data_IF_094914260254
#
_entry.id   IF_094914260254
#
_cell.length_a   1.000
_cell.length_b   1.000
_cell.length_c   1.000
_cell.angle_alpha   90.00
_cell.angle_beta   90.00
_cell.angle_gamma   90.00
#
_symmetry.space_group_name_H-M   'P 1'
#
loop_
_entity.id
_entity.type
_entity.pdbx_description
1 polymer ?
#
# COMPACT_ATOMS: atom_id res chain seq x y z
N UNK A 1 -44.34 0.00 -10.09
CA UNK A 1 -43.39 0.59 -9.82
C UNK A 1 -42.04 -0.03 -10.26
N UNK A 2 -41.52 -0.55 -11.04
CA UNK A 2 -40.23 -0.68 -11.17
C UNK A 2 -39.49 0.61 -12.45
N UNK A 3 -38.67 1.16 -11.28
CA UNK A 3 -37.63 1.77 -11.63
C UNK A 3 -36.70 1.20 -12.03
N UNK A 4 -36.43 0.98 -12.88
CA UNK A 4 -34.70 0.01 -13.09
C UNK A 4 -33.82 0.96 -13.48
N UNK A 5 -32.75 0.46 -12.52
CA UNK A 5 -31.04 0.92 -12.31
C UNK A 5 -30.79 0.48 -14.05
N UNK A 6 -30.93 1.23 -14.84
CA UNK A 6 -29.96 1.36 -16.05
C UNK A 6 -28.78 2.62 -15.45
N UNK A 7 -28.47 3.31 -15.31
CA UNK A 7 -27.38 4.30 -15.06
C UNK A 7 -26.17 3.75 -14.17
N UNK A 8 -26.29 2.64 -13.85
CA UNK A 8 -24.30 1.71 -12.98
C UNK A 8 -23.76 1.07 -14.24
N UNK A 9 -24.22 0.63 -15.63
CA UNK A 9 -24.01 -0.51 -16.26
C UNK A 9 -23.19 0.13 -17.29
N UNK A 10 -23.67 1.34 -17.63
CA UNK A 10 -23.19 2.82 -18.61
C UNK A 10 -21.39 3.45 -18.11
N UNK A 11 -21.70 3.61 -16.50
CA UNK A 11 -20.64 4.44 -16.26
C UNK A 11 -19.44 2.87 -15.54
N UNK A 12 -19.57 2.38 -15.73
CA UNK A 12 -18.62 1.18 -15.36
C UNK A 12 -18.07 0.81 -16.48
N UNK A 13 -18.48 0.34 -17.84
CA UNK A 13 -18.03 0.33 -18.88
C UNK A 13 -17.21 1.53 -19.65
N UNK A 14 -17.63 2.91 -19.18
CA UNK A 14 -16.69 3.55 -19.52
C UNK A 14 -15.41 3.84 -18.60
N UNK A 15 -15.67 3.39 -17.71
CA UNK A 15 -14.42 3.32 -16.55
C UNK A 15 -13.66 2.26 -16.86
N UNK A 16 -13.99 1.05 -17.35
CA UNK A 16 -12.96 -0.23 -17.98
C UNK A 16 -12.23 0.53 -19.32
N UNK A 17 -12.98 0.75 -20.00
CA UNK A 17 -12.05 1.19 -21.27
C UNK A 17 -11.18 2.37 -21.03
N UNK A 18 -11.25 3.20 -20.33
CA UNK A 18 -10.18 4.12 -20.32
C UNK A 18 -9.04 3.55 -19.22
N UNK A 19 -9.31 2.59 -17.73
CA UNK A 19 -8.14 1.99 -17.56
C UNK A 19 -7.91 1.02 -18.06
N UNK A 20 -8.29 0.22 -19.35
CA UNK A 20 -7.60 -0.63 -20.24
C UNK A 20 -6.76 0.34 -21.13
N UNK A 21 -7.09 1.22 -21.43
CA UNK A 21 -5.97 2.17 -22.23
C UNK A 21 -4.72 2.20 -21.19
N UNK A 22 -4.92 3.11 -20.06
CA UNK A 22 -4.10 3.78 -19.47
C UNK A 22 -3.05 2.33 -18.74
N UNK A 23 -3.75 0.86 -18.40
CA UNK A 23 -2.88 -0.23 -17.80
C UNK A 23 -2.00 -0.94 -19.26
N UNK A 24 -2.25 -0.53 -20.17
CA UNK A 24 -1.59 -1.06 -21.96
C UNK A 24 -0.61 0.19 -21.29
N UNK A 25 -0.81 1.66 -21.63
CA UNK A 25 0.29 1.81 -21.82
C UNK A 25 1.20 1.90 -20.50
N UNK A 26 1.09 1.20 -18.94
CA UNK A 26 1.78 1.61 -18.14
C UNK A 26 3.00 -0.37 -18.19
N UNK A 27 2.34 -1.12 -19.49
CA UNK A 27 3.15 -2.03 -19.66
C UNK A 27 4.19 -1.88 -20.71
N UNK A 28 3.33 -0.79 -21.42
CA UNK A 28 4.78 -0.59 -22.37
C UNK A 28 5.34 0.61 -21.97
N UNK A 29 5.64 1.02 -20.74
CA UNK A 29 6.38 1.82 -20.08
C UNK A 29 7.85 1.37 -19.42
N UNK A 30 6.78 -0.22 -19.03
CA UNK A 30 8.05 -0.94 -18.42
C UNK A 30 8.83 -1.83 -19.17
N UNK A 31 8.26 -1.61 -20.82
CA UNK A 31 9.12 -1.88 -22.00
C UNK A 31 10.04 -0.78 -22.13
N UNK A 32 9.60 0.64 -22.62
CA UNK A 32 10.39 1.78 -22.67
C UNK A 32 10.27 2.42 -21.71
N UNK A 33 10.84 2.75 -20.91
CA UNK A 33 10.81 3.90 -19.97
C UNK A 33 10.74 5.46 -20.30
N UNK A 34 11.33 5.38 -21.66
CA UNK A 34 12.13 6.58 -22.04
C UNK A 34 10.23 7.29 -22.62
N UNK A 35 9.25 6.78 -22.72
CA UNK A 35 7.78 6.99 -23.28
C UNK A 35 7.43 8.16 -22.20
N UNK A 36 6.96 9.13 -22.71
CA UNK A 36 6.29 10.47 -21.96
C UNK A 36 5.24 10.12 -20.73
N UNK A 37 5.71 10.69 -19.47
CA UNK A 37 5.07 10.03 -18.20
C UNK A 37 3.89 10.57 -17.98
N UNK A 38 3.29 11.21 -18.60
CA UNK A 38 1.97 11.99 -18.84
C UNK A 38 0.87 10.87 -18.07
N UNK A 39 0.48 9.71 -18.43
CA UNK A 39 -0.12 8.42 -18.30
C UNK A 39 -0.66 8.39 -17.01
N UNK A 40 0.56 8.41 -16.36
CA UNK A 40 -0.23 7.82 -14.98
C UNK A 40 -0.22 9.24 -13.93
N UNK A 41 -0.12 10.67 -14.30
CA UNK A 41 -0.65 11.57 -14.23
C UNK A 41 -2.68 11.62 -14.28
N UNK A 42 -2.79 10.92 -15.74
CA UNK A 42 -4.53 11.27 -15.78
C UNK A 42 -4.87 9.68 -15.07
N UNK A 43 -3.95 8.54 -15.41
CA UNK A 43 -4.38 7.33 -14.46
C UNK A 43 -4.55 8.15 -13.52
N UNK A 44 -3.84 8.43 -12.58
CA UNK A 44 -4.03 8.67 -10.93
C UNK A 44 -5.50 9.97 -10.79
N UNK A 45 -5.46 10.56 -11.80
CA UNK A 45 -6.92 11.89 -11.77
C UNK A 45 -7.84 10.84 -12.21
N UNK A 46 -7.65 10.01 -12.88
CA UNK A 46 -9.07 9.22 -12.89
C UNK A 46 -9.76 8.14 -11.72
N UNK A 47 -8.25 7.58 -11.29
CA UNK A 47 -8.41 6.87 -10.07
C UNK A 47 -8.63 7.39 -8.87
N UNK A 48 -8.78 8.75 -8.59
CA UNK A 48 -8.68 9.92 -7.72
C UNK A 48 -10.58 10.29 -7.77
N UNK A 49 -11.40 10.38 -9.03
CA UNK A 49 -12.44 10.95 -9.64
C UNK A 49 -13.64 9.43 -9.60
N UNK A 50 -13.15 8.08 -9.48
CA UNK A 50 -13.83 7.02 -9.95
C UNK A 50 -14.11 6.36 -8.44
N UNK A 51 -15.35 6.22 -7.97
CA UNK A 51 -15.99 5.67 -7.25
C UNK A 51 -14.98 4.48 -6.47
N UNK A 52 -15.24 4.15 -5.27
CA UNK A 52 -14.70 2.14 -5.08
C UNK A 52 -15.51 1.74 -5.29
N UNK A 53 -16.82 1.58 -5.47
CA UNK A 53 -17.81 0.81 -5.72
C UNK A 53 -17.26 0.07 -7.79
N UNK A 54 -17.39 1.56 -8.40
CA UNK A 54 -16.79 1.17 -9.71
C UNK A 54 -15.62 0.91 -10.26
N UNK A 55 -14.38 0.97 -9.30
CA UNK A 55 -13.37 0.31 -8.98
C UNK A 55 -12.80 -1.11 -8.67
N UNK A 56 -13.70 -1.46 -7.66
CA UNK A 56 -13.17 -2.69 -6.91
C UNK A 56 -13.53 -4.19 -8.21
N UNK A 57 -14.48 -3.91 -9.26
CA UNK A 57 -14.25 -4.71 -10.18
C UNK A 57 -12.83 -5.11 -11.05
N UNK A 58 -12.28 -3.85 -11.32
CA UNK A 58 -10.95 -4.19 -12.14
C UNK A 58 -10.15 -3.39 -11.22
N UNK A 59 -10.07 -3.97 -9.74
CA UNK A 59 -9.00 -4.21 -8.73
C UNK A 59 -8.03 -4.88 -9.60
N UNK A 60 -7.79 -5.52 -9.68
CA UNK A 60 -6.75 -6.85 -9.90
C UNK A 60 -6.23 -6.68 -11.43
N UNK A 61 -7.05 -6.08 -12.33
CA UNK A 61 -7.04 -5.65 -14.01
C UNK A 61 -5.95 -4.52 -13.71
N UNK A 62 -6.06 -3.71 -12.42
CA UNK A 62 -5.29 -2.01 -12.74
C UNK A 62 -3.88 -2.58 -11.37
N UNK A 63 -4.17 -3.28 -10.55
CA UNK A 63 -3.20 -3.41 -9.40
C UNK A 63 -1.78 -4.49 -9.85
N UNK A 64 -2.23 -5.41 -10.90
CA UNK A 64 -1.23 -6.74 -11.65
C UNK A 64 -0.13 -5.33 -12.50
N UNK A 65 -0.63 -4.42 -13.66
CA UNK A 65 0.84 -3.56 -14.40
C UNK A 65 1.64 -2.69 -13.22
N UNK A 66 0.96 -2.08 -11.96
CA UNK A 66 1.24 -1.31 -11.12
C UNK A 66 2.61 -1.90 -10.47
N UNK A 67 2.19 -3.30 -9.91
CA UNK A 67 2.90 -4.03 -9.37
C UNK A 67 4.02 -4.48 -10.24
N UNK A 68 3.66 -4.65 -11.40
CA UNK A 68 4.99 -5.25 -12.45
C UNK A 68 5.94 -4.09 -12.28
N UNK A 69 5.47 -2.69 -12.62
CA UNK A 69 6.22 -1.78 -12.55
C UNK A 69 7.14 -2.31 -11.33
N UNK A 70 7.01 -2.04 -10.04
CA UNK A 70 7.50 -1.65 -8.61
C UNK A 70 8.23 -2.43 -8.42
N UNK A 71 7.95 -4.40 -9.17
CA UNK A 71 9.18 -5.22 -9.15
C UNK A 71 10.41 -5.02 -10.03
N UNK A 72 10.09 -4.40 -11.12
CA UNK A 72 10.79 -4.25 -11.97
C UNK A 72 12.02 -2.91 -11.59
N UNK A 73 11.36 -1.86 -11.25
CA UNK A 73 12.19 -0.92 -10.40
C UNK A 73 12.98 -1.31 -8.90
N UNK A 74 12.60 -2.31 -8.07
CA UNK A 74 13.17 -2.80 -7.37
C UNK A 74 14.32 -3.86 -7.94
N UNK A 75 13.91 -4.82 -8.49
CA UNK A 75 14.93 -5.60 -9.02
C UNK A 75 16.43 -4.85 -9.80
N UNK A 76 16.00 -3.69 -10.26
CA UNK A 76 16.78 -3.02 -11.46
C UNK A 76 17.69 -1.95 -9.91
N UNK A 77 17.47 -1.87 -9.08
CA UNK A 77 18.09 -0.63 -7.61
C UNK A 77 18.95 -1.94 -6.51
N UNK A 78 18.00 -3.16 -6.60
CA UNK A 78 18.81 -4.22 -5.78
C UNK A 78 20.00 -5.18 -6.49
N UNK A 79 20.48 -4.84 -7.59
CA UNK A 79 21.38 -5.77 -8.53
C UNK A 79 22.95 -5.34 -8.12
N UNK A 80 23.88 -5.90 -7.24
CA UNK A 80 25.35 -5.19 -7.71
C UNK A 80 25.48 -5.22 -8.82
N UNK A 81 25.93 -4.13 -9.74
CA UNK A 81 26.40 -3.94 -10.88
C UNK A 81 27.14 -4.61 -11.55
N UNK A 82 27.67 -5.78 -11.68
CA UNK A 82 28.59 -6.54 -12.76
C UNK A 82 27.87 -6.65 -13.67
N UNK A 83 28.92 -6.25 -14.44
CA UNK A 83 28.74 -5.98 -16.30
C UNK A 83 27.94 -4.83 -16.72
N UNK A 84 28.59 -3.63 -16.70
CA UNK A 84 28.55 -2.67 -17.59
C UNK A 84 28.28 -2.99 -19.14
N UNK A 85 27.17 -3.13 -19.68
CA UNK A 85 27.01 -2.77 -20.68
C UNK A 85 25.17 -3.22 -21.39
N UNK A 86 24.84 -3.58 -20.35
CA UNK A 86 22.83 -4.00 -20.73
C UNK A 86 22.59 -2.81 -19.88
N UNK A 87 22.39 -1.73 -19.47
CA UNK A 87 21.30 -1.13 -18.77
C UNK A 87 19.97 -1.33 -19.07
N UNK A 88 19.83 -1.94 -17.60
CA UNK A 88 18.36 -2.65 -18.01
C UNK A 88 16.97 -1.88 -17.72
N UNK A 89 16.78 -1.20 -18.79
CA UNK A 89 15.23 0.03 -18.99
C UNK A 89 15.12 0.29 -17.56
N UNK A 90 15.85 1.32 -17.31
CA UNK A 90 15.63 1.72 -15.50
C UNK A 90 14.43 2.65 -15.59
N UNK A 91 13.26 1.99 -15.10
CA UNK A 91 12.15 2.98 -14.76
C UNK A 91 12.62 3.99 -13.23
N UNK A 92 12.60 5.47 -13.74
CA UNK A 92 13.53 5.97 -13.24
C UNK A 92 12.35 6.22 -12.07
N UNK A 93 12.71 7.07 -10.77
CA UNK A 93 12.37 7.33 -9.82
C UNK A 93 11.16 8.07 -9.71
N UNK A 94 11.16 9.20 -10.44
CA UNK A 94 10.31 10.07 -11.28
C UNK A 94 8.84 9.37 -11.26
N UNK A 95 8.94 8.71 -12.38
CA UNK A 95 7.89 7.68 -12.88
C UNK A 95 7.64 6.50 -11.96
N UNK A 96 8.02 6.29 -11.34
CA UNK A 96 8.11 5.11 -10.11
C UNK A 96 7.16 5.49 -8.82
N UNK A 97 7.28 7.14 -8.64
CA UNK A 97 6.93 8.10 -7.58
C UNK A 97 5.37 8.51 -8.07
N UNK A 98 5.12 8.79 -9.29
CA UNK A 98 3.77 8.79 -9.94
C UNK A 98 3.30 7.52 -9.80
N UNK A 99 3.67 6.45 -10.31
CA UNK A 99 3.12 4.90 -10.15
C UNK A 99 2.63 4.33 -8.85
N UNK A 100 3.60 4.76 -7.62
CA UNK A 100 2.98 4.19 -6.61
C UNK A 100 1.86 5.29 -5.74
N UNK A 101 1.69 6.59 -6.37
CA UNK A 101 0.60 7.40 -6.16
C UNK A 101 -0.41 6.81 -6.78
N UNK A 102 -0.51 6.32 -7.75
CA UNK A 102 -1.09 5.50 -8.57
C UNK A 102 -1.93 3.89 -7.65
N UNK A 103 -0.86 3.53 -7.17
CA UNK A 103 -0.78 2.19 -6.28
C UNK A 103 -1.38 2.63 -4.90
N UNK A 104 -1.17 3.83 -4.58
CA UNK A 104 -1.59 4.30 -2.62
C UNK A 104 -3.02 4.34 -3.39
N UNK A 105 -3.85 5.43 -4.04
CA UNK A 105 -4.87 5.48 -4.57
C UNK A 105 -6.06 4.56 -4.76
N UNK A 106 -5.25 3.70 -5.61
CA UNK A 106 -6.24 2.37 -5.68
C UNK A 106 -6.24 1.24 -3.78
N UNK A 107 -5.46 1.02 -3.52
CA UNK A 107 -5.57 0.52 -2.28
C UNK A 107 -5.99 1.24 -1.06
N UNK A 108 -6.25 1.94 -1.10
CA UNK A 108 -7.09 3.49 -0.65
C UNK A 108 -8.46 3.08 -0.42
N UNK A 109 -8.87 2.65 -2.00
CA UNK A 109 -10.13 2.67 -2.27
C UNK A 109 -10.63 1.04 -2.39
N UNK A 110 -10.01 0.66 -2.73
CA UNK A 110 -9.99 -1.23 -2.94
C UNK A 110 -10.06 -2.36 -1.95
N UNK A 111 -10.77 -2.90 -2.26
CA UNK A 111 -10.09 -4.34 -0.83
C UNK A 111 -9.35 -5.39 -1.41
N UNK A 112 -9.27 -5.81 -0.52
CA UNK A 112 -8.13 -7.39 -1.07
C UNK A 112 -9.16 -8.56 -1.02
N UNK A 113 -9.33 -9.22 -2.31
CA UNK A 113 -10.11 -10.38 -2.64
C UNK A 113 -9.57 -12.08 -1.85
N UNK A 114 -8.39 -11.79 -1.26
CA UNK A 114 -7.92 -12.99 -1.06
C UNK A 114 -6.61 -12.66 0.35
N UNK A 115 -6.09 -13.32 1.23
CA UNK A 115 -4.85 -13.89 1.99
C UNK A 115 -3.85 -14.22 1.18
N UNK A 116 -4.02 -14.69 -0.29
CA UNK A 116 -2.51 -15.14 -1.20
C UNK A 116 -2.14 -13.37 -1.62
N UNK A 117 -3.56 -13.02 -1.66
CA UNK A 117 -3.07 -11.31 -2.04
C UNK A 117 -2.32 -10.54 -1.57
N UNK A 118 -3.02 -10.69 -0.44
CA UNK A 118 -2.87 -9.65 0.14
C UNK A 118 -1.38 -10.18 0.94
N UNK A 119 -0.51 -11.58 1.04
CA UNK A 119 0.68 -11.67 1.32
C UNK A 119 2.37 -11.61 -0.14
N UNK A 120 1.00 -11.74 -1.35
CA UNK A 120 1.83 -10.80 -2.41
C UNK A 120 2.21 -9.99 -2.48
N UNK A 121 1.53 -8.58 -2.19
CA UNK A 121 1.23 -7.23 -1.95
C UNK A 121 2.35 -7.30 -1.27
N UNK A 122 1.98 -7.43 0.30
CA UNK A 122 2.92 -7.25 1.00
C UNK A 122 4.56 -7.54 0.94
N UNK A 123 4.70 -8.69 0.53
CA UNK A 123 6.30 -9.13 -0.38
C UNK A 123 6.70 -7.88 -0.96
N UNK A 124 5.85 -7.67 -2.33
CA UNK A 124 6.60 -6.78 -2.82
C UNK A 124 6.80 -5.39 -2.24
N UNK A 125 6.13 -4.85 -1.41
CA UNK A 125 6.23 -3.21 -0.96
C UNK A 125 7.27 -3.67 0.04
N UNK A 126 7.36 -4.97 0.86
CA UNK A 126 8.43 -5.56 2.07
C UNK A 126 10.06 -4.98 0.76
N UNK A 127 9.76 -5.25 -0.11
CA UNK A 127 11.66 -5.22 -0.95
C UNK A 127 11.32 -4.07 -1.28
N UNK A 128 10.36 -2.81 -2.00
CA UNK A 128 10.30 -2.03 -2.20
C UNK A 128 10.84 -0.87 -0.71
N UNK A 129 10.38 -0.85 0.49
CA UNK A 129 10.59 0.15 1.14
C UNK A 129 11.92 -1.04 2.35
N UNK A 130 12.46 -1.94 1.49
CA UNK A 130 14.26 -2.40 2.29
C UNK A 130 15.19 -1.75 1.13
N UNK A 131 15.19 -1.00 0.52
CA UNK A 131 15.98 -0.10 -0.06
C UNK A 131 16.40 1.09 0.73
N UNK A 132 17.89 1.57 0.75
CA UNK A 132 18.71 2.42 1.82
C UNK A 132 18.70 3.52 0.72
N UNK A 133 18.73 4.26 1.59
CA UNK A 133 19.28 5.46 0.75
C UNK A 133 19.82 5.97 -0.45
N UNK A 134 20.52 4.84 -0.33
CA UNK A 134 21.76 4.69 -2.02
C UNK A 134 21.16 4.36 -3.24
N UNK A 135 19.88 3.03 -2.56
CA UNK A 135 19.44 2.67 -3.87
C UNK A 135 18.57 3.14 -4.66
N UNK A 136 17.65 4.12 -3.63
CA UNK A 136 16.45 4.70 -4.35
C UNK A 136 16.11 6.29 -3.54
N UNK A 137 15.66 7.13 -3.93
CA UNK A 137 15.07 8.08 -3.72
C UNK A 137 14.01 8.69 -2.52
N UNK A 138 13.89 9.27 -1.57
CA UNK A 138 13.62 9.83 -0.35
C UNK A 138 11.93 9.39 -0.95
N UNK A 139 11.34 10.15 -1.87
CA UNK A 139 10.28 9.99 -2.12
C UNK A 139 9.50 8.84 -2.68
N UNK A 140 10.32 8.31 -3.59
CA UNK A 140 10.29 6.62 -4.08
C UNK A 140 9.85 5.68 -2.77
N UNK A 141 10.99 5.88 -1.39
CA UNK A 141 10.71 4.77 -0.25
C UNK A 141 9.42 5.21 0.83
N UNK A 142 9.32 6.48 0.49
CA UNK A 142 8.05 6.82 1.48
C UNK A 142 7.13 6.24 0.50
N UNK A 143 6.80 6.81 -0.95
CA UNK A 143 5.73 5.83 -1.21
C UNK A 143 5.45 4.64 -1.17
N UNK A 144 6.37 3.38 -1.15
CA UNK A 144 5.91 2.38 -1.34
C UNK A 144 5.60 2.49 0.36
N UNK A 145 6.03 2.96 1.53
CA UNK A 145 5.60 3.02 2.92
C UNK A 145 3.76 3.50 3.19
N UNK A 146 3.75 4.71 2.29
CA UNK A 146 2.34 5.09 2.03
C UNK A 146 1.10 4.04 1.49
N UNK A 147 1.85 3.33 0.56
CA UNK A 147 1.19 2.06 -0.20
C UNK A 147 0.93 0.98 1.23
N UNK A 148 1.77 0.65 1.70
CA UNK A 148 1.76 -0.07 3.27
C UNK A 148 1.16 -0.02 3.71
N UNK A 149 0.78 1.57 4.29
CA UNK A 149 0.18 2.05 5.25
C UNK A 149 -1.40 1.99 4.33
N UNK A 150 -1.82 2.10 3.52
CA UNK A 150 -3.76 2.16 3.14
C UNK A 150 -3.70 0.54 3.03
N UNK A 151 -2.48 -0.59 2.38
CA UNK A 151 -2.90 -1.57 2.66
C UNK A 151 -3.43 -1.76 3.93
N UNK A 152 -2.71 -1.37 5.04
CA UNK A 152 -3.48 -2.24 6.11
C UNK A 152 -4.41 -1.35 6.82
N UNK A 153 -4.78 0.21 6.55
CA UNK A 153 -5.83 1.06 7.47
C UNK A 153 -7.01 0.29 6.31
N UNK A 154 -7.04 -0.28 5.47
CA UNK A 154 -8.02 -0.79 4.43
C UNK A 154 -8.74 -2.17 4.67
N UNK A 155 -8.08 -2.65 5.62
CA UNK A 155 -7.99 -4.29 6.09
C UNK A 155 -9.28 -3.82 7.02
N UNK A 156 -10.74 -4.26 6.85
CA UNK A 156 -12.00 -4.37 7.13
C UNK A 156 -12.03 -6.28 8.51
N UNK A 157 -12.47 -5.53 9.33
CA UNK A 157 -12.97 -6.97 10.33
C UNK A 157 -14.23 -7.46 9.26
N UNK A 158 -14.09 -8.48 9.39
CA UNK A 158 -15.38 -9.50 8.69
C UNK A 158 -16.58 -9.46 9.26
N UNK A 159 -17.85 -9.64 8.61
CA UNK A 159 -18.91 -9.28 9.24
C UNK A 159 -19.45 -10.32 10.79
N UNK A 160 -18.76 -11.91 10.62
CA UNK A 160 -18.51 -13.22 11.18
C UNK A 160 -18.73 -12.34 12.99
N UNK A 161 -19.59 -12.73 13.69
CA UNK A 161 -19.35 -12.23 15.31
C UNK A 161 -18.03 -13.09 16.15
N UNK A 162 -18.06 -14.56 15.81
CA UNK A 162 -17.35 -15.48 16.43
C UNK A 162 -15.45 -15.01 16.07
N UNK A 163 -15.39 -14.36 15.12
CA UNK A 163 -13.87 -13.95 14.67
C UNK A 163 -13.29 -12.86 15.06
N UNK A 164 -11.84 -13.78 15.31
CA UNK A 164 -10.66 -13.06 16.43
C UNK A 164 -10.26 -11.57 15.86
N UNK A 165 -10.76 -10.91 15.09
CA UNK A 165 -10.45 -9.68 14.15
C UNK A 165 -11.60 -8.58 15.37
N UNK A 166 -12.43 -8.80 15.39
CA UNK A 166 -13.57 -8.31 16.76
C UNK A 166 -12.72 -8.02 18.31
N UNK A 167 -12.01 -8.64 18.61
CA UNK A 167 -11.38 -9.06 19.53
C UNK A 167 -10.28 -7.56 19.45
N UNK A 168 -10.52 -6.75 18.89
CA UNK A 168 -9.35 -5.64 18.85
C UNK A 168 -10.20 -4.40 19.63
N UNK A 169 -10.03 -4.31 20.67
CA UNK A 169 -10.56 -3.48 21.80
C UNK A 169 -10.17 -1.86 21.44
N UNK A 170 -10.57 -1.24 20.86
CA UNK A 170 -9.61 0.44 20.86
C UNK A 170 -8.83 0.16 19.70
N UNK A 171 -9.44 0.59 18.28
CA UNK A 171 -8.81 1.50 17.33
C UNK A 171 -8.46 3.07 18.24
N UNK A 172 -7.11 3.34 17.89
CA UNK A 172 -6.59 4.85 18.33
C UNK A 172 -7.79 6.04 17.95
N UNK A 173 -8.50 6.60 18.61
CA UNK A 173 -9.09 7.72 18.23
C UNK A 173 -8.50 8.75 17.04
N UNK A 174 -7.31 8.29 16.74
CA UNK A 174 -6.14 8.84 15.89
C UNK A 174 -6.61 8.78 14.79
N UNK A 175 -7.37 7.79 14.22
CA UNK A 175 -7.99 7.60 13.07
C UNK A 175 -9.58 8.17 13.20
N UNK A 176 -10.25 9.03 13.51
CA UNK A 176 -11.28 9.75 13.69
C UNK A 176 -11.07 10.24 12.20
N UNK A 177 -11.58 9.77 11.14
CA UNK A 177 -12.42 9.52 10.42
C UNK A 177 -13.06 11.10 9.64
N UNK A 178 -12.11 12.04 9.43
CA UNK A 178 -12.76 13.44 9.11
C UNK A 178 -12.40 13.06 7.47
N UNK A 179 -12.62 12.30 7.06
CA UNK A 179 -12.57 12.52 5.48
C UNK A 179 -13.20 11.06 4.43
N UNK A 180 -13.63 10.16 5.26
CA UNK A 180 -14.46 8.55 4.95
C UNK A 180 -15.88 9.24 4.43
N UNK A 181 -16.00 9.94 3.82
CA UNK A 181 -17.10 9.94 3.19
C UNK A 181 -17.27 8.70 1.78
N UNK A 182 -17.04 7.13 2.15
CA UNK A 182 -17.83 6.47 1.36
C UNK A 182 -18.53 5.81 1.81
N UNK A 183 -19.20 5.07 1.18
CA UNK A 183 -20.72 4.33 1.72
C UNK A 183 -20.29 2.90 2.07
N UNK A 184 -20.47 2.77 3.15
CA UNK A 184 -20.65 1.27 3.32
C UNK A 184 -20.52 -0.16 2.01
N UNK A 185 -19.17 -0.03 1.47
CA UNK A 185 -19.04 -1.51 0.46
C UNK A 185 -20.07 -2.32 0.78
N UNK A 186 -20.80 -2.31 1.85
CA UNK A 186 -21.54 -3.66 2.58
C UNK A 186 -22.70 -4.78 1.54
N UNK A 187 -22.67 -4.23 0.41
CA UNK A 187 -23.40 -4.96 -1.13
C UNK A 187 -22.59 -5.71 -1.81
N UNK A 188 -21.04 -5.29 -1.81
CA UNK A 188 -19.89 -6.65 -2.49
C UNK A 188 -20.01 -7.58 -1.88
N UNK A 189 -20.70 -8.70 -2.06
CA UNK A 189 -20.87 -10.22 -1.74
C UNK A 189 -19.55 -10.52 -1.73
N UNK A 190 -18.49 -10.55 -1.03
CA UNK A 190 -17.41 -11.24 -0.54
C UNK A 190 -17.85 -12.74 -0.63
N UNK A 191 -17.15 -13.10 -1.19
CA UNK A 191 -17.20 -15.01 -1.18
C UNK A 191 -16.88 -15.90 0.07
N UNK A 192 -17.54 -15.97 1.01
CA UNK A 192 -17.20 -16.20 2.29
C UNK A 192 -15.79 -16.52 2.70
N UNK A 193 -14.80 -15.17 2.56
CA UNK A 193 -13.84 -14.72 2.40
C UNK A 193 -12.83 -14.80 3.51
N UNK A 194 -11.93 -15.61 3.63
CA UNK A 194 -10.97 -15.43 4.73
C UNK A 194 -10.93 -13.97 5.25
N UNK A 195 -10.93 -14.02 6.87
CA UNK A 195 -10.98 -12.87 7.67
C UNK A 195 -9.21 -12.15 7.10
N UNK A 196 -8.58 -11.33 6.67
CA UNK A 196 -7.60 -11.14 6.31
C UNK A 196 -6.56 -10.20 7.74
N UNK A 197 -8.05 -9.84 8.58
CA UNK A 197 -7.79 -9.28 9.80
C UNK A 197 -7.20 -10.38 11.20
N UNK A 198 -8.07 -11.25 10.67
CA UNK A 198 -7.47 -12.49 11.32
C UNK A 198 -6.32 -13.19 10.80
N UNK A 199 -5.90 -13.76 9.81
CA UNK A 199 -5.06 -14.04 9.41
C UNK A 199 -3.43 -13.28 9.99
N UNK A 200 -3.76 -11.90 9.75
CA UNK A 200 -2.98 -11.08 9.88
C UNK A 200 -2.35 -10.86 11.85
N UNK A 201 -3.56 -11.44 12.52
CA UNK A 201 -3.75 -12.04 14.00
C UNK A 201 -3.24 -13.34 13.87
N UNK A 202 -3.47 -14.31 13.24
CA UNK A 202 -2.99 -15.86 13.22
C UNK A 202 -1.12 -16.21 13.24
N UNK A 203 -0.94 -17.12 14.10
CA UNK A 203 0.76 -17.60 14.17
C UNK A 203 1.28 -17.51 13.24
N UNK A 204 1.19 -18.02 11.73
CA UNK A 204 1.03 -18.23 10.67
C UNK A 204 1.72 -16.67 9.92
N UNK A 205 0.87 -15.69 10.75
CA UNK A 205 1.26 -13.75 9.88
C UNK A 205 2.33 -13.66 11.24
N UNK A 206 2.73 -14.32 12.03
CA UNK A 206 3.79 -13.95 12.99
C UNK A 206 4.82 -13.53 12.44
N UNK A 207 5.97 -14.20 11.61
CA UNK A 207 6.99 -14.25 11.20
C UNK A 207 6.82 -13.12 10.01
N UNK A 208 6.14 -12.97 9.03
CA UNK A 208 5.90 -11.56 8.77
C UNK A 208 5.47 -10.35 9.04
N UNK A 209 4.59 -10.35 9.80
CA UNK A 209 4.31 -9.11 10.92
C UNK A 209 5.88 -8.53 11.92
N UNK A 210 6.52 -9.67 12.82
CA UNK A 210 7.84 -9.29 12.76
C UNK A 210 9.02 -8.64 11.81
N UNK A 211 8.28 -8.92 10.70
CA UNK A 211 9.55 -8.34 9.58
C UNK A 211 9.26 -7.28 9.34
N UNK A 212 7.93 -7.19 8.91
CA UNK A 212 7.54 -5.50 9.02
C UNK A 212 7.58 -4.28 10.12
N UNK A 213 7.41 -4.85 11.15
CA UNK A 213 7.58 -3.96 12.55
C UNK A 213 9.22 -3.85 12.28
N UNK A 214 10.50 -4.93 11.85
CA UNK A 214 11.93 -4.50 11.85
C UNK A 214 12.06 -4.00 10.52
N UNK A 215 10.92 -3.64 9.82
CA UNK A 215 11.39 -3.26 8.44
C UNK A 215 11.21 -1.50 8.49
N UNK A 216 9.91 -1.54 9.27
CA UNK A 216 9.80 -0.19 9.70
C UNK A 216 10.54 0.72 10.29
N UNK A 217 10.60 0.08 11.48
CA UNK A 217 11.89 0.67 12.11
C UNK A 217 13.45 1.03 11.47
N UNK A 218 13.38 -0.10 10.75
CA UNK A 218 14.70 0.40 10.33
C UNK A 218 15.14 1.06 9.00
N UNK A 219 13.88 1.79 8.16
CA UNK A 219 13.83 2.85 7.45
C UNK A 219 13.50 3.92 7.58
N UNK A 220 12.91 3.99 9.00
CA UNK A 220 12.88 5.19 10.61
C UNK A 220 14.53 5.47 10.54
N UNK A 221 15.07 4.68 10.98
CA UNK A 221 16.40 4.40 12.33
C UNK A 221 17.14 4.82 10.72
N UNK A 222 17.27 4.70 9.81
CA UNK A 222 17.88 5.06 8.48
C UNK A 222 18.22 6.60 8.13
N UNK A 223 16.93 7.35 8.27
CA UNK A 223 16.88 8.49 7.86
C UNK A 223 17.07 9.06 9.27
N UNK A 224 17.09 8.53 10.64
CA UNK A 224 17.27 9.33 11.84
C UNK A 224 18.67 9.40 11.96
N UNK A 225 19.47 8.50 11.70
CA UNK A 225 21.12 8.47 11.70
C UNK A 225 21.66 9.44 10.29
N UNK A 226 20.89 9.52 9.78
CA UNK A 226 21.44 10.70 8.54
C UNK A 226 21.45 12.05 9.28
N UNK A 227 20.71 12.06 10.33
CA UNK A 227 20.36 13.86 11.22
C UNK A 227 19.62 14.60 10.38
N UNK A 228 20.28 15.92 10.41
CA UNK A 228 19.85 16.95 9.06
C UNK A 228 19.77 16.71 7.74
N UNK A 229 20.06 15.48 7.08
CA UNK A 229 20.00 15.37 6.11
C UNK A 229 19.09 14.21 5.65
N UNK A 230 18.60 13.71 6.46
CA UNK A 230 17.20 12.35 6.93
C UNK A 230 15.66 12.82 6.65
N UNK A 231 14.99 11.94 5.88
CA UNK A 231 13.72 12.88 5.31
C UNK A 231 12.47 12.64 7.12
N UNK A 232 12.59 13.75 7.29
CA UNK A 232 11.71 13.70 8.30
C UNK A 232 9.95 13.29 8.29
N UNK A 233 9.51 13.16 6.90
CA UNK A 233 8.74 12.76 6.61
C UNK A 233 8.27 11.20 6.37
N UNK A 234 9.59 10.51 5.60
CA UNK A 234 9.90 9.14 5.95
C UNK A 234 9.89 8.67 7.26
N UNK A 235 10.32 8.93 8.19
CA UNK A 235 10.24 8.67 9.58
C UNK A 235 9.26 9.32 9.95
N UNK A 236 8.18 10.07 9.99
CA UNK A 236 7.31 10.13 10.72
C UNK A 236 6.01 8.95 9.73
N UNK A 237 6.09 8.93 8.65
CA UNK A 237 5.24 8.09 7.77
C UNK A 237 5.23 6.65 8.16
N UNK A 238 6.90 6.19 8.26
CA UNK A 238 7.04 4.76 9.02
C UNK A 238 6.28 4.53 10.14
N UNK A 239 6.57 5.72 11.19
CA UNK A 239 6.31 5.27 12.85
C UNK A 239 4.38 5.64 12.01
N UNK A 240 3.95 6.11 11.82
CA UNK A 240 2.30 5.86 11.56
C UNK A 240 1.85 4.74 10.88
N UNK A 241 2.68 4.30 9.71
CA UNK A 241 2.62 2.14 9.49
C UNK A 241 2.91 1.67 10.62
N UNK A 242 3.54 1.77 11.31
CA UNK A 242 3.87 1.05 12.44
C UNK A 242 2.74 0.68 13.39
N UNK A 243 2.34 2.47 14.03
CA UNK A 243 0.98 2.23 15.29
C UNK A 243 0.08 1.62 14.38
N UNK A 244 -0.16 1.66 13.06
CA UNK A 244 -1.47 0.60 12.20
C UNK A 244 -1.37 -0.33 12.26
N UNK A 245 -0.04 -1.23 11.67
CA UNK A 245 0.28 -2.45 12.18
C UNK A 245 -0.05 -2.67 13.30
N UNK A 246 0.74 -2.39 14.70
CA UNK A 246 0.65 -2.67 15.50
C UNK A 246 -0.66 -2.71 16.56
N UNK A 247 -1.64 -2.10 16.10
CA UNK A 247 -2.87 -2.04 16.74
C UNK A 247 -3.71 -2.97 15.54
N UNK A 248 -3.26 -3.55 14.75
CA UNK A 248 -4.42 -4.42 14.16
C UNK A 248 -3.59 -6.15 14.87
N UNK A 249 -2.80 -6.26 15.41
CA UNK A 249 -1.91 -7.22 16.07
C UNK A 249 -1.57 -7.09 17.74
N UNK A 250 -2.86 -7.07 18.13
CA UNK A 250 -2.80 -6.72 19.64
C UNK A 250 -2.14 -7.66 20.91
N UNK A 251 -2.02 -9.00 19.99
CA UNK A 251 -1.45 -10.53 21.11
C UNK A 251 0.03 -10.43 20.47
N UNK A 252 0.78 -9.70 19.81
CA UNK A 252 1.93 -9.82 19.75
C UNK A 252 2.67 -9.09 21.18
N UNK A 253 3.12 -10.32 22.41
CA UNK A 253 4.09 -10.10 22.91
C UNK A 253 5.49 -9.28 22.68
N UNK A 254 5.27 -8.50 22.53
CA UNK A 254 6.69 -7.17 22.30
C UNK A 254 7.81 -7.79 23.84
N UNK A 255 9.04 -8.31 23.27
CA UNK A 255 9.68 -8.18 24.33
C UNK A 255 10.13 -6.56 24.70
N UNK A 256 10.39 -6.96 25.53
CA UNK A 256 10.49 -5.59 26.74
C UNK A 256 11.44 -4.28 26.69
N UNK A 257 12.53 -4.26 25.62
CA UNK A 257 12.88 -3.37 24.64
C UNK A 257 12.18 -2.28 23.96
N UNK A 258 10.86 -3.04 23.58
CA UNK A 258 10.11 -2.10 22.63
C UNK A 258 9.31 -0.72 24.00
N UNK A 259 9.03 -1.26 24.80
CA UNK A 259 8.40 -0.52 25.37
C UNK A 259 8.80 1.18 26.15
N UNK A 260 10.16 1.17 26.12
CA UNK A 260 11.34 1.73 26.31
C UNK A 260 11.41 3.00 24.89
N UNK A 261 11.50 2.29 23.56
CA UNK A 261 11.23 3.23 22.88
C UNK A 261 10.15 4.13 22.27
N UNK A 262 9.14 3.29 22.63
CA UNK A 262 7.95 3.77 22.65
C UNK A 262 7.12 4.88 23.65
N UNK A 263 8.43 5.10 24.77
CA UNK A 263 7.77 6.16 26.01
C UNK A 263 8.92 7.16 25.15
N UNK A 264 10.06 7.09 24.86
CA UNK A 264 11.27 8.18 24.49
C UNK A 264 10.84 8.73 23.20
N UNK A 265 10.80 8.10 22.09
CA UNK A 265 10.14 9.27 21.28
C UNK A 265 8.92 10.06 20.90
N UNK A 266 8.00 9.50 21.36
CA UNK A 266 6.66 10.10 21.23
C UNK A 266 6.46 11.04 22.21
N UNK A 267 7.22 11.42 23.54
CA UNK A 267 7.16 12.71 24.07
C UNK A 267 7.72 13.92 23.23
N UNK A 268 8.32 13.69 22.30
CA UNK A 268 9.25 14.75 21.47
C UNK A 268 9.07 15.16 19.88
N UNK A 269 7.57 14.60 19.49
CA UNK A 269 7.05 15.29 18.37
C UNK A 269 6.11 15.94 18.89
N UNK A 270 6.20 17.54 18.92
CA UNK A 270 5.46 18.42 19.11
C UNK A 270 4.05 18.38 17.69
N UNK A 271 3.14 18.21 18.46
CA UNK A 271 1.32 18.74 17.49
C UNK A 271 1.55 19.63 16.91
#
# INVERSE_FOLDING_TARGET
MEGRNDDEEGGSSAIFSELKHYCIELLELRLNPKKNSSTLSHLLQLLRLSSPVSLQPFFDFTLLPLLLLLDAAVDSRSSPGIDSNVTPHTVSDIVMEDALHCLEELLKKCCLGSVDQFIELTKKLSRGASLSPLEASEEFREGVIRCFKELLVNLRCCSSESCSCKQISGWPLLLERKNLHSPPVSKLKFKDEECLVAFLQSETASVAVGNWLSLLLKAADAEAARGQQGSASLRIEAFSTLRILVAKVPYFSFPSCFSYYWLFEFSVIPS
#
